data_IF_964412293393
#
_entry.id   IF_964412293393
#
_cell.length_a   1.000
_cell.length_b   1.000
_cell.length_c   1.000
_cell.angle_alpha   90.00
_cell.angle_beta   90.00
_cell.angle_gamma   90.00
#
_symmetry.space_group_name_H-M   'P 1'
#
loop_
_entity.id
_entity.type
_entity.pdbx_description
1 polymer ?
#
# COMPACT_ATOMS: atom_id res chain seq x y z
N UNK A 1 -10.30 -4.75 -0.99
CA UNK A 1 -9.04 -5.16 -0.25
C UNK A 1 -8.30 -6.78 -1.51
N UNK A 2 -7.66 -6.82 -1.55
CA UNK A 2 -7.16 -7.75 -2.45
C UNK A 2 -6.29 -8.91 -1.79
N UNK A 3 -5.72 -8.40 -0.81
CA UNK A 3 -4.83 -9.48 0.18
C UNK A 3 -5.88 -9.37 1.27
N UNK A 4 -5.52 -10.63 2.09
CA UNK A 4 -6.33 -10.89 3.52
C UNK A 4 -5.35 -9.82 4.53
N UNK A 5 -6.11 -8.93 5.24
CA UNK A 5 -5.32 -8.62 6.79
C UNK A 5 -4.32 -9.75 7.60
N UNK A 6 -3.49 -9.16 7.69
CA UNK A 6 -2.45 -9.53 9.01
C UNK A 6 -3.15 -9.53 9.99
N UNK A 7 -3.10 -10.16 10.95
CA UNK A 7 -2.90 -10.23 12.23
C UNK A 7 -1.62 -9.79 13.03
N UNK A 8 -1.26 -8.65 14.05
CA UNK A 8 -0.29 -8.51 14.10
C UNK A 8 -0.14 -8.48 15.98
N UNK A 9 0.77 -9.16 16.52
CA UNK A 9 0.72 -8.75 18.31
C UNK A 9 1.86 -7.46 18.62
N UNK A 10 1.27 -6.42 18.50
CA UNK A 10 1.56 -4.96 18.92
C UNK A 10 2.42 -5.09 20.18
N UNK A 11 3.98 -4.71 20.94
CA UNK A 11 4.11 -4.47 21.78
C UNK A 11 4.81 -2.86 21.92
N UNK A 12 3.22 -2.24 22.62
CA UNK A 12 3.85 -1.05 22.54
C UNK A 12 5.19 -0.38 23.30
N UNK A 13 6.04 0.58 23.41
CA UNK A 13 7.01 1.12 24.09
C UNK A 13 6.24 2.06 25.71
N UNK A 14 5.20 1.76 25.56
CA UNK A 14 4.55 2.59 26.64
C UNK A 14 3.56 1.78 27.66
N UNK A 15 3.37 2.07 28.93
CA UNK A 15 2.72 1.40 29.65
C UNK A 15 1.09 0.67 29.45
N UNK A 16 1.06 0.36 28.35
CA UNK A 16 -0.16 -0.63 27.69
C UNK A 16 0.06 -2.07 27.09
N UNK A 17 -0.74 -2.75 27.67
CA UNK A 17 -0.72 -4.09 27.39
C UNK A 17 -0.53 -3.92 25.97
N UNK A 18 0.60 -4.95 25.66
CA UNK A 18 0.35 -5.75 24.56
C UNK A 18 -1.21 -6.34 23.82
N UNK A 19 -1.24 -5.78 22.32
CA UNK A 19 -2.65 -6.24 21.61
C UNK A 19 -2.68 -6.22 20.67
N UNK A 20 -3.56 -7.13 20.09
CA UNK A 20 -3.77 -7.78 18.45
C UNK A 20 -4.61 -6.88 17.32
N UNK A 21 -4.11 -6.31 16.56
CA UNK A 21 -4.79 -5.71 15.33
C UNK A 21 -4.59 -6.62 14.10
N UNK A 22 -5.90 -6.29 13.25
CA UNK A 22 -5.49 -6.46 12.02
C UNK A 22 -5.12 -5.31 11.12
N UNK A 23 -4.25 -5.62 11.06
CA UNK A 23 -3.18 -4.17 9.15
C UNK A 23 -3.39 -4.89 8.15
N UNK A 24 -2.86 -4.29 6.71
CA UNK A 24 -2.59 -4.45 5.68
C UNK A 24 -1.62 -5.09 5.51
N UNK A 25 -1.61 -5.69 4.67
CA UNK A 25 0.16 -6.10 4.28
C UNK A 25 0.64 -5.59 3.42
N UNK A 26 2.29 -5.38 3.44
CA UNK A 26 3.00 -4.48 3.29
C UNK A 26 2.49 -4.43 1.55
N UNK A 27 2.63 -5.15 0.52
CA UNK A 27 1.79 -5.30 -0.91
C UNK A 27 0.20 -4.71 -1.01
N UNK A 28 -0.15 -4.80 0.05
CA UNK A 28 -1.94 -4.26 -0.11
C UNK A 28 -1.56 -2.47 0.24
N UNK A 29 -1.00 -2.50 1.26
CA UNK A 29 -0.41 -0.85 1.71
C UNK A 29 0.54 0.02 0.21
N UNK A 30 1.60 -0.80 -0.42
CA UNK A 30 1.73 -0.40 -1.52
C UNK A 30 1.19 0.02 -2.58
N UNK A 31 -0.13 -0.91 -2.69
CA UNK A 31 -0.72 -0.97 -3.64
C UNK A 31 -1.98 0.24 -3.78
N UNK A 32 -2.51 0.41 -2.33
CA UNK A 32 -3.22 1.50 -2.26
C UNK A 32 -2.47 3.03 -2.77
N UNK A 33 -1.29 3.06 -2.02
CA UNK A 33 -0.33 4.55 -2.22
C UNK A 33 -0.08 4.93 -3.75
N UNK A 34 0.23 3.70 -4.60
CA UNK A 34 0.28 3.77 -5.95
C UNK A 34 -1.12 3.88 -6.58
N UNK A 35 -1.90 3.55 -6.31
CA UNK A 35 -3.34 3.77 -7.00
C UNK A 35 -3.66 5.57 -6.71
N UNK A 36 -3.78 5.48 -5.18
CA UNK A 36 -3.88 7.05 -4.98
C UNK A 36 -3.04 7.96 -5.84
N UNK A 37 -2.12 7.96 -5.91
CA UNK A 37 -1.12 8.86 -6.95
C UNK A 37 -1.60 8.92 -8.21
N UNK A 38 -2.58 7.84 -8.78
CA UNK A 38 -3.27 7.77 -10.20
C UNK A 38 -4.57 8.01 -9.90
N UNK A 39 -5.09 8.38 -8.78
CA UNK A 39 -6.54 9.14 -8.48
C UNK A 39 -5.89 10.67 -8.07
N UNK A 40 -4.95 10.98 -7.15
CA UNK A 40 -5.07 12.41 -6.83
C UNK A 40 -3.62 13.26 -6.72
N UNK A 41 -2.99 12.74 -7.24
CA UNK A 41 -1.01 12.93 -7.28
C UNK A 41 -0.66 13.87 -5.86
N UNK A 42 -1.54 12.96 -4.34
CA UNK A 42 -0.57 14.41 -3.30
C UNK A 42 0.94 13.65 -3.37
N UNK A 43 1.67 14.48 -3.02
CA UNK A 43 2.93 14.42 -2.45
C UNK A 43 3.23 14.09 -0.99
N UNK A 44 2.34 13.85 -0.26
CA UNK A 44 2.72 12.45 0.88
C UNK A 44 2.21 11.03 0.40
N UNK A 45 1.82 10.60 -0.77
CA UNK A 45 1.82 9.20 -1.54
C UNK A 45 2.89 9.12 -1.77
N UNK A 46 3.55 10.05 -2.93
CA UNK A 46 5.07 9.50 -3.17
C UNK A 46 5.74 9.45 -2.32
N UNK A 47 5.95 10.07 -0.93
CA UNK A 47 6.78 9.73 0.16
C UNK A 47 6.41 8.43 0.57
N UNK A 48 5.42 8.44 0.97
CA UNK A 48 4.73 6.82 1.88
C UNK A 48 5.27 5.58 0.84
N UNK A 49 5.21 5.73 -0.80
CA UNK A 49 6.06 4.78 -1.66
C UNK A 49 7.21 4.61 -1.84
N UNK A 50 7.68 5.92 -1.61
CA UNK A 50 9.38 6.37 -1.55
C UNK A 50 10.07 5.48 -0.39
N UNK A 51 9.27 5.52 0.83
CA UNK A 51 9.59 5.07 2.23
C UNK A 51 9.70 3.96 2.04
N UNK A 52 8.43 2.61 1.50
CA UNK A 52 8.10 1.41 1.76
C UNK A 52 9.27 0.75 0.74
N UNK A 53 9.57 1.02 -0.64
CA UNK A 53 10.56 0.86 -1.24
C UNK A 53 11.61 0.70 -0.97
N UNK A 54 12.27 1.39 0.25
CA UNK A 54 13.40 1.51 0.58
C UNK A 54 13.70 0.84 1.70
N UNK A 55 12.24 0.59 2.75
CA UNK A 55 12.46 -0.25 3.96
C UNK A 55 12.04 -1.72 3.54
N UNK A 56 11.28 -2.05 1.95
CA UNK A 56 11.18 -3.14 2.33
C UNK A 56 11.38 -4.00 1.13
N UNK A 57 11.25 -5.22 0.67
CA UNK A 57 11.42 -5.46 -0.55
C UNK A 57 10.10 -6.06 -1.16
N UNK A 58 9.77 -5.77 -2.62
CA UNK A 58 8.71 -5.67 -3.15
C UNK A 58 9.05 -6.79 -4.15
N UNK A 59 8.08 -7.78 -4.78
CA UNK A 59 8.07 -8.47 -6.07
C UNK A 59 7.12 -7.76 -7.33
N UNK A 60 8.15 -6.74 -7.88
CA UNK A 60 7.77 -5.91 -8.83
C UNK A 60 6.34 -6.41 -10.05
N UNK A 61 7.14 -7.57 -10.56
CA UNK A 61 5.66 -8.11 -11.14
C UNK A 61 4.46 -8.49 -10.52
N UNK A 62 4.28 -8.56 -9.20
CA UNK A 62 3.45 -9.53 -8.31
C UNK A 62 2.48 -7.96 -7.87
N UNK A 63 3.54 -6.65 -7.74
CA UNK A 63 3.12 -5.55 -7.25
C UNK A 63 2.07 -4.81 -8.30
N UNK A 64 2.52 -4.87 -9.84
CA UNK A 64 2.22 -4.49 -10.83
C UNK A 64 0.99 -5.09 -11.03
N UNK A 65 0.32 -6.62 -10.69
CA UNK A 65 -0.91 -7.36 -10.56
C UNK A 65 -1.58 -7.02 -9.84
N UNK A 66 -1.10 -6.68 -9.11
CA UNK A 66 -2.25 -6.53 -7.58
C UNK A 66 -2.32 -4.96 -7.76
N UNK A 67 -1.50 -4.11 -8.84
CA UNK A 67 -1.81 -2.55 -8.79
C UNK A 67 -3.13 -2.40 -9.98
N UNK A 68 -3.31 -3.54 -11.10
CA UNK A 68 -3.92 -3.54 -11.87
C UNK A 68 -5.33 -4.07 -11.42
N UNK A 69 -5.32 -4.84 -10.21
CA UNK A 69 -6.80 -5.45 -10.44
C UNK A 69 -6.82 -5.03 -9.12
N UNK A 70 -6.49 -3.95 -8.21
CA UNK A 70 -6.78 -2.56 -7.21
C UNK A 70 -7.44 -1.69 -8.17
N UNK A 71 -6.89 -1.38 -9.30
CA UNK A 71 -7.47 -0.37 -10.21
C UNK A 71 -8.99 -0.90 -10.62
N UNK A 72 -8.76 -2.15 -10.76
CA UNK A 72 -10.54 -3.04 -11.70
C UNK A 72 -11.33 -2.89 -10.27
N UNK A 73 -11.06 -3.15 -9.11
CA UNK A 73 -11.73 -2.97 -8.45
C UNK A 73 -12.55 -1.52 -7.51
N UNK A 74 -11.87 -0.62 -7.90
CA UNK A 74 -11.97 0.39 -7.35
C UNK A 74 -12.87 1.59 -8.07
N UNK A 75 -12.78 1.12 -9.88
CA UNK A 75 -13.34 1.82 -10.89
C UNK A 75 -12.07 3.04 -10.95
N UNK A 76 -10.81 3.15 -10.59
CA UNK A 76 -9.77 3.98 -10.82
C UNK A 76 -9.31 3.00 -12.54
N UNK A 77 -9.13 4.09 -13.21
CA UNK A 77 -8.69 3.36 -14.88
C UNK A 77 -6.89 3.58 -14.25
N UNK A 78 -6.29 2.63 -14.86
CA UNK A 78 -5.28 2.09 -15.08
C UNK A 78 -4.50 3.49 -15.84
N UNK A 79 -3.68 4.27 -15.44
CA UNK A 79 -3.04 5.16 -16.58
C UNK A 79 -1.56 5.17 -15.94
N UNK A 80 -0.19 4.47 -16.25
CA UNK A 80 0.81 4.55 -15.67
C UNK A 80 1.32 5.90 -15.75
N UNK A 81 1.20 6.87 -16.69
CA UNK A 81 1.48 7.91 -17.70
C UNK A 81 1.44 8.81 -16.60
N UNK A 82 0.33 8.92 -15.62
CA UNK A 82 -0.52 9.75 -14.59
C UNK A 82 0.64 9.63 -13.45
N UNK A 83 1.32 8.62 -13.17
CA UNK A 83 2.21 8.56 -11.97
C UNK A 83 3.29 9.96 -11.59
N UNK A 84 3.49 10.63 -12.73
CA UNK A 84 4.94 12.14 -12.17
C UNK A 84 4.46 13.15 -13.11
N UNK A 85 2.99 13.04 -13.85
CA UNK A 85 2.42 13.55 -14.34
C UNK A 85 2.07 15.67 -13.27
#
# INVERSE_FOLDING_TARGET
MIEKPLQINVKPEYEIPPFEVLVYSPNEILVEKLRSILQRGKARDYYDVGRLLREKDFNQTMIGELLIEKCRITGIEFKPELFFD
#
